data_IF_230817100329
#
_entry.id   IF_230817100329
#
_cell.length_a   1.000
_cell.length_b   1.000
_cell.length_c   1.000
_cell.angle_alpha   90.00
_cell.angle_beta   90.00
_cell.angle_gamma   90.00
#
_symmetry.space_group_name_H-M   'P 1'
#
loop_
_entity.id
_entity.type
_entity.pdbx_description
1 polymer ?
#
# COMPACT_ATOMS: atom_id res chain seq x y z
N UNK A 1 -38.16 12.04 -28.16
CA UNK A 1 -36.76 12.41 -27.57
C UNK A 1 -37.06 11.78 -26.50
N UNK A 2 -36.44 10.50 -26.32
CA UNK A 2 -36.34 10.10 -25.19
C UNK A 2 -35.09 10.22 -24.39
N UNK A 3 -34.70 11.14 -23.41
CA UNK A 3 -33.59 11.18 -22.85
C UNK A 3 -32.82 9.67 -22.46
N UNK A 4 -31.77 9.66 -22.48
CA UNK A 4 -31.06 8.49 -22.61
C UNK A 4 -30.69 8.19 -20.71
N UNK A 5 -31.00 7.23 -20.49
CA UNK A 5 -30.35 7.44 -18.79
C UNK A 5 -29.46 6.86 -18.63
N UNK A 6 -28.56 8.37 -17.94
CA UNK A 6 -26.95 8.08 -17.54
C UNK A 6 -26.89 7.30 -17.03
N UNK A 7 -26.15 6.18 -17.14
CA UNK A 7 -25.66 4.75 -17.09
C UNK A 7 -24.65 5.22 -15.39
N UNK A 8 -24.79 4.58 -14.48
CA UNK A 8 -23.91 4.70 -13.57
C UNK A 8 -21.83 4.62 -13.69
N UNK A 9 -22.17 4.45 -14.86
CA UNK A 9 -20.57 4.21 -15.33
C UNK A 9 -20.49 5.73 -16.07
N UNK A 10 -21.29 6.55 -16.42
CA UNK A 10 -21.43 7.55 -16.97
C UNK A 10 -21.08 8.54 -15.84
N UNK A 11 -21.60 8.56 -14.73
CA UNK A 11 -21.68 9.56 -13.52
C UNK A 11 -20.41 9.81 -12.82
N UNK A 12 -19.80 8.40 -12.99
CA UNK A 12 -18.25 7.67 -11.93
C UNK A 12 -17.18 8.43 -13.03
N UNK A 13 -17.28 8.53 -14.31
CA UNK A 13 -16.37 8.84 -15.26
C UNK A 13 -16.52 10.75 -15.23
N UNK A 14 -17.75 11.61 -14.81
CA UNK A 14 -17.98 12.67 -14.60
C UNK A 14 -17.49 13.36 -13.51
N UNK A 15 -17.42 12.58 -12.44
CA UNK A 15 -17.09 13.04 -11.22
C UNK A 15 -15.83 12.45 -11.20
N UNK A 16 -14.71 11.84 -11.72
CA UNK A 16 -13.05 11.57 -12.08
C UNK A 16 -13.08 13.06 -12.46
N UNK A 17 -13.44 13.20 -14.17
CA UNK A 17 -12.81 14.41 -14.61
C UNK A 17 -13.66 15.77 -13.83
N UNK A 18 -14.67 16.37 -13.13
CA UNK A 18 -14.31 17.41 -12.17
C UNK A 18 -13.72 17.26 -11.42
N UNK A 19 -13.29 16.04 -10.68
CA UNK A 19 -12.48 15.99 -9.51
C UNK A 19 -11.23 16.36 -10.01
N UNK A 20 -10.74 15.91 -11.61
CA UNK A 20 -9.62 16.58 -12.11
C UNK A 20 -8.82 18.37 -12.34
N UNK A 21 -10.17 18.38 -13.02
CA UNK A 21 -10.46 20.07 -12.84
C UNK A 21 -10.10 20.78 -11.51
N UNK A 22 -10.77 20.57 -11.08
CA UNK A 22 -10.65 21.41 -9.79
C UNK A 22 -8.99 20.80 -8.46
N UNK A 23 -8.54 20.05 -9.06
CA UNK A 23 -7.08 19.48 -8.93
C UNK A 23 -6.03 20.50 -9.81
N UNK A 24 -6.37 20.18 -10.92
CA UNK A 24 -5.59 20.91 -11.43
C UNK A 24 -5.64 22.53 -11.79
N UNK A 25 -7.10 23.12 -11.12
CA UNK A 25 -7.52 24.77 -10.84
C UNK A 25 -5.93 24.41 -9.52
N UNK A 26 -6.18 23.64 -8.73
CA UNK A 26 -4.95 24.06 -7.23
C UNK A 26 -3.91 24.06 -7.60
N UNK A 27 -3.46 23.24 -8.14
CA UNK A 27 -1.97 23.09 -9.38
C UNK A 27 -1.68 24.49 -9.71
N UNK A 28 -2.51 25.06 -10.36
CA UNK A 28 -1.98 26.41 -11.62
C UNK A 28 -2.10 27.50 -10.53
N UNK A 29 -2.95 27.29 -9.17
CA UNK A 29 -3.10 28.57 -8.38
C UNK A 29 -2.04 28.41 -6.83
N UNK A 30 -1.41 27.32 -6.69
CA UNK A 30 -0.15 26.93 -6.19
C UNK A 30 1.11 27.76 -6.51
N UNK A 31 1.23 27.24 -8.12
CA UNK A 31 2.57 27.48 -9.23
C UNK A 31 2.66 29.21 -9.25
N UNK A 32 1.09 30.06 -9.36
CA UNK A 32 1.20 30.96 -9.71
C UNK A 32 1.84 31.81 -7.84
N UNK A 33 1.44 31.14 -7.06
CA UNK A 33 2.07 31.64 -5.73
C UNK A 33 3.44 31.41 -5.72
N UNK A 34 3.59 30.59 -5.66
CA UNK A 34 5.30 30.34 -6.23
C UNK A 34 6.00 31.18 -6.96
N UNK A 35 5.47 31.46 -8.22
CA UNK A 35 5.87 31.87 -9.39
C UNK A 35 6.71 33.95 -8.92
N UNK A 36 5.29 34.16 -7.68
CA UNK A 36 5.62 35.67 -7.12
C UNK A 36 6.73 35.62 -5.77
N UNK A 37 7.39 34.20 -5.74
CA UNK A 37 8.32 33.90 -4.66
C UNK A 37 9.56 33.48 -5.07
N UNK A 38 9.79 33.91 -6.39
CA UNK A 38 11.20 33.61 -7.14
C UNK A 38 11.33 32.67 -7.71
N UNK A 39 10.23 31.09 -7.55
CA UNK A 39 10.41 30.04 -7.43
C UNK A 39 10.32 29.85 -8.98
N UNK A 40 10.85 29.08 -9.96
CA UNK A 40 11.02 28.83 -11.88
C UNK A 40 12.20 28.09 -12.00
N UNK A 41 12.27 28.39 -13.21
CA UNK A 41 13.70 27.12 -13.97
C UNK A 41 13.45 25.68 -14.05
N UNK A 42 12.47 25.06 -13.86
CA UNK A 42 12.05 23.68 -13.29
C UNK A 42 12.73 23.08 -14.79
N UNK A 43 12.03 24.02 -15.70
CA UNK A 43 12.00 22.94 -17.12
C UNK A 43 13.33 23.31 -17.92
N UNK A 44 14.48 23.60 -17.41
CA UNK A 44 15.46 23.94 -17.63
C UNK A 44 16.34 23.12 -16.62
N UNK A 45 17.19 21.97 -17.35
CA UNK A 45 17.71 20.74 -16.85
C UNK A 45 18.90 21.35 -16.03
N UNK A 46 19.76 22.77 -16.89
CA UNK A 46 20.92 23.09 -15.98
C UNK A 46 20.39 23.76 -15.00
N UNK A 47 19.07 24.44 -14.79
CA UNK A 47 18.63 24.96 -13.48
C UNK A 47 18.65 23.93 -12.30
N UNK A 48 17.71 22.64 -12.86
CA UNK A 48 17.14 22.12 -11.60
C UNK A 48 17.10 20.64 -12.74
N UNK A 49 17.78 19.92 -11.72
CA UNK A 49 18.55 18.72 -12.52
C UNK A 49 16.99 17.33 -12.41
N UNK A 50 16.94 16.77 -13.11
CA UNK A 50 16.13 15.47 -12.72
C UNK A 50 16.20 15.12 -11.46
N UNK A 51 16.95 14.66 -10.98
CA UNK A 51 17.36 14.05 -9.78
C UNK A 51 16.79 15.10 -8.48
N UNK A 52 17.05 16.02 -8.69
CA UNK A 52 16.77 17.24 -7.77
C UNK A 52 15.16 17.50 -7.77
N UNK A 53 14.71 17.08 -8.73
CA UNK A 53 12.85 17.36 -8.90
C UNK A 53 12.31 15.69 -8.34
N UNK A 54 13.29 15.05 -8.42
CA UNK A 54 13.08 13.87 -7.93
C UNK A 54 12.44 14.10 -6.39
N UNK A 55 13.88 14.41 -5.55
CA UNK A 55 14.18 14.88 -4.29
C UNK A 55 12.67 15.61 -3.98
N UNK A 56 12.85 16.74 -4.63
CA UNK A 56 11.38 17.73 -3.90
C UNK A 56 9.89 16.92 -4.03
N UNK A 57 9.74 16.24 -5.02
CA UNK A 57 8.84 15.13 -4.93
C UNK A 57 8.66 14.72 -3.97
N UNK A 58 9.70 13.83 -3.28
CA UNK A 58 9.69 12.76 -2.24
C UNK A 58 9.57 13.65 -0.81
N UNK A 59 10.36 15.23 -1.17
CA UNK A 59 10.15 15.91 0.02
C UNK A 59 9.04 16.47 0.03
N UNK A 60 7.58 16.73 -0.73
CA UNK A 60 6.22 16.99 -0.78
C UNK A 60 5.87 15.81 -0.39
N UNK A 61 5.80 14.70 -0.90
CA UNK A 61 5.48 13.40 0.06
C UNK A 61 5.24 13.15 1.80
N UNK A 62 6.84 13.66 2.08
CA UNK A 62 7.01 13.50 3.41
C UNK A 62 6.37 14.75 4.50
N UNK A 63 6.19 15.84 3.68
CA UNK A 63 5.00 16.86 4.28
C UNK A 63 3.41 16.66 4.57
N UNK A 64 3.36 15.70 3.51
CA UNK A 64 2.05 15.11 2.89
C UNK A 64 1.26 16.64 2.37
N UNK A 65 1.52 17.39 1.47
CA UNK A 65 0.88 18.07 0.75
C UNK A 65 0.97 17.40 -1.05
N UNK A 66 -0.43 17.37 -1.11
CA UNK A 66 -0.85 16.56 -2.11
C UNK A 66 -0.54 17.38 -3.38
N UNK A 67 -0.82 18.95 -3.69
CA UNK A 67 -0.89 19.91 -4.25
C UNK A 67 0.61 19.71 -4.70
N UNK A 68 1.61 20.20 -4.18
CA UNK A 68 3.05 19.72 -4.58
C UNK A 68 3.30 18.50 -4.79
N UNK A 69 3.00 17.66 -4.55
CA UNK A 69 2.93 15.91 -5.12
C UNK A 69 3.11 15.99 -6.48
N UNK A 70 1.81 16.43 -6.84
CA UNK A 70 1.63 16.70 -8.18
C UNK A 70 1.99 17.47 -8.96
N UNK A 71 2.24 18.70 -8.77
CA UNK A 71 3.04 19.77 -9.18
C UNK A 71 4.38 18.99 -9.46
N UNK A 72 5.49 18.66 -8.83
CA UNK A 72 6.71 17.64 -9.11
C UNK A 72 6.30 16.76 -9.87
N UNK A 73 5.70 15.70 -9.68
CA UNK A 73 4.91 14.77 -10.43
C UNK A 73 4.69 14.89 -12.38
N UNK A 74 4.26 16.04 -12.40
CA UNK A 74 3.98 16.84 -13.64
C UNK A 74 5.25 17.43 -14.19
N UNK A 75 5.87 18.12 -13.38
CA UNK A 75 7.27 18.44 -14.07
C UNK A 75 7.98 17.96 -14.24
N UNK A 76 8.12 16.21 -13.91
CA UNK A 76 8.79 15.61 -14.05
C UNK A 76 8.07 14.76 -15.18
N UNK A 77 7.37 14.39 -15.23
CA UNK A 77 6.03 14.21 -16.89
C UNK A 77 6.28 14.69 -17.83
N UNK A 78 6.42 16.39 -17.77
CA UNK A 78 6.47 17.50 -18.46
C UNK A 78 8.06 16.88 -19.71
N UNK A 79 9.11 17.06 -18.46
CA UNK A 79 10.55 16.91 -19.13
C UNK A 79 10.93 15.68 -19.84
N UNK A 80 9.17 14.40 -19.78
CA UNK A 80 9.87 13.12 -20.06
C UNK A 80 11.16 12.34 -19.07
N UNK A 81 11.79 12.80 -17.91
CA UNK A 81 12.24 12.27 -17.61
C UNK A 81 12.17 10.89 -16.70
N UNK A 82 13.33 9.61 -16.90
CA UNK A 82 12.95 8.48 -16.86
C UNK A 82 12.42 8.32 -15.58
N UNK A 83 12.20 7.33 -14.77
CA UNK A 83 11.61 7.10 -13.56
C UNK A 83 12.97 6.21 -13.15
N UNK A 84 13.93 6.02 -13.33
CA UNK A 84 15.26 6.07 -12.64
C UNK A 84 15.43 6.91 -11.73
N UNK A 85 15.36 8.34 -12.11
CA UNK A 85 15.89 9.51 -10.97
C UNK A 85 14.98 9.46 -9.93
N UNK A 86 13.83 9.00 -10.05
CA UNK A 86 12.75 8.59 -9.14
C UNK A 86 13.34 7.60 -8.08
N UNK A 87 13.21 6.41 -8.79
CA UNK A 87 13.97 5.21 -7.91
C UNK A 87 15.10 5.69 -7.32
N UNK A 88 15.75 6.26 -8.06
CA UNK A 88 17.75 6.87 -7.51
C UNK A 88 17.15 7.97 -6.27
N UNK A 89 16.35 8.80 -6.51
CA UNK A 89 16.00 9.45 -5.37
C UNK A 89 15.25 8.78 -4.05
N UNK A 90 14.60 8.36 -4.55
CA UNK A 90 13.91 7.18 -3.35
C UNK A 90 14.67 5.77 -2.52
N UNK A 91 15.77 5.80 -3.25
CA UNK A 91 16.96 4.36 -3.11
C UNK A 91 17.73 5.58 -2.33
N UNK A 92 18.04 6.64 -2.31
CA UNK A 92 18.89 7.92 -1.09
C UNK A 92 18.13 8.29 0.10
N UNK A 93 16.89 8.17 0.34
CA UNK A 93 16.24 8.99 0.96
C UNK A 93 15.71 7.50 2.08
N UNK A 94 15.71 5.94 1.62
CA UNK A 94 15.89 5.11 2.62
C UNK A 94 17.11 4.90 3.28
N UNK A 95 18.20 5.90 2.68
CA UNK A 95 19.36 5.60 3.82
C UNK A 95 19.45 6.17 5.06
N UNK A 96 18.58 7.32 5.64
CA UNK A 96 18.66 8.05 6.67
C UNK A 96 17.43 7.57 7.39
N UNK A 97 16.34 7.16 6.92
CA UNK A 97 14.96 6.48 7.28
C UNK A 97 14.70 4.76 7.48
N UNK A 98 15.67 3.95 7.00
CA UNK A 98 15.34 2.41 7.42
C UNK A 98 17.14 2.59 8.28
N UNK A 99 16.32 2.14 9.90
CA UNK A 99 16.14 1.56 11.00
C UNK A 99 15.14 0.37 11.34
N UNK A 100 14.13 0.68 10.12
CA UNK A 100 12.97 -0.19 9.66
C UNK A 100 13.64 -1.64 8.08
N UNK A 101 14.37 -1.90 8.73
CA UNK A 101 14.98 -2.95 8.08
C UNK A 101 14.11 -4.16 8.72
N UNK A 102 12.80 -4.14 7.87
CA UNK A 102 12.24 -5.28 7.64
C UNK A 102 12.85 -5.85 6.47
N UNK A 103 14.09 -6.54 6.53
CA UNK A 103 14.21 -6.87 5.26
C UNK A 103 12.73 -7.39 4.08
N UNK A 104 13.44 -6.88 2.91
CA UNK A 104 12.30 -7.59 2.13
C UNK A 104 12.70 -8.92 1.91
N UNK A 105 12.39 -9.91 2.63
CA UNK A 105 12.39 -11.26 2.91
C UNK A 105 11.49 -11.82 1.49
N UNK A 106 11.68 -12.42 0.39
CA UNK A 106 10.75 -12.29 -0.97
C UNK A 106 9.70 -13.37 -0.04
N UNK A 107 8.56 -12.54 0.50
CA UNK A 107 7.41 -13.07 0.76
C UNK A 107 6.56 -13.61 -0.24
N UNK A 108 6.58 -15.35 0.34
CA UNK A 108 6.10 -16.09 -0.15
C UNK A 108 4.83 -15.98 -1.06
N UNK A 109 4.85 -15.91 -2.49
CA UNK A 109 3.55 -15.79 -3.50
C UNK A 109 2.42 -16.31 -3.31
N UNK A 110 2.13 -17.57 -2.03
CA UNK A 110 0.83 -17.43 -1.53
C UNK A 110 1.60 -18.54 0.30
N UNK A 111 0.79 -18.15 1.07
CA UNK A 111 0.45 -17.88 2.30
C UNK A 111 0.56 -19.52 2.74
N UNK A 112 1.93 -19.46 3.23
CA UNK A 112 2.29 -21.12 3.76
C UNK A 112 1.38 -21.95 4.06
N UNK A 113 0.23 -21.40 5.31
CA UNK A 113 -0.68 -22.23 6.13
C UNK A 113 -2.06 -22.10 4.85
N UNK A 114 -2.45 -21.29 4.47
CA UNK A 114 -3.87 -20.73 4.17
C UNK A 114 -3.69 -20.91 2.80
N UNK A 115 -2.26 -20.85 2.00
CA UNK A 115 -1.90 -20.64 0.37
C UNK A 115 -3.25 -19.94 -0.38
N UNK A 116 -3.58 -18.78 0.38
CA UNK A 116 -4.70 -17.57 -0.22
C UNK A 116 -3.11 -17.07 -1.22
N UNK A 117 -3.51 -16.32 -2.06
CA UNK A 117 -2.32 -15.27 -2.91
C UNK A 117 -1.65 -14.22 -2.18
N UNK A 118 -0.38 -13.94 -2.73
CA UNK A 118 0.04 -12.99 -1.85
C UNK A 118 -0.60 -11.70 -2.53
N UNK A 119 -1.39 -10.56 -2.22
CA UNK A 119 -1.76 -9.50 -2.44
C UNK A 119 -1.58 -7.99 -2.48
N UNK A 120 -0.20 -7.99 -1.03
CA UNK A 120 0.33 -6.23 -0.87
C UNK A 120 0.69 -6.48 0.56
N UNK A 121 1.72 -5.57 0.71
CA UNK A 121 2.31 -5.10 1.99
C UNK A 121 1.46 -3.79 2.57
N UNK A 122 0.61 -4.15 3.40
CA UNK A 122 0.44 -3.13 4.38
C UNK A 122 0.71 -2.85 5.95
N UNK A 123 0.27 -1.35 6.14
CA UNK A 123 1.26 -0.97 7.42
C UNK A 123 0.01 -1.34 8.82
N UNK A 124 0.18 -2.77 9.73
CA UNK A 124 -0.28 -2.55 10.78
C UNK A 124 -0.06 -1.87 11.87
N UNK A 125 -0.64 -1.58 13.13
CA UNK A 125 -0.62 -0.69 13.98
C UNK A 125 0.68 -0.99 14.97
N UNK A 126 0.21 -2.59 15.19
CA UNK A 126 1.18 -3.09 16.30
C UNK A 126 2.25 -3.55 15.66
N UNK A 127 2.40 -3.80 14.37
CA UNK A 127 3.50 -5.01 13.81
C UNK A 127 4.12 -4.10 12.37
N UNK A 128 3.79 -3.29 12.53
CA UNK A 128 4.41 -2.54 11.62
C UNK A 128 4.05 -3.35 9.50
N UNK A 129 4.95 -2.96 8.91
CA UNK A 129 4.58 -3.37 7.39
C UNK A 129 4.76 -4.81 7.50
N UNK A 130 3.37 -5.60 6.95
CA UNK A 130 3.10 -7.38 7.36
C UNK A 130 2.57 -7.60 5.78
N UNK A 131 3.37 -8.64 5.30
CA UNK A 131 2.42 -8.91 3.90
C UNK A 131 1.17 -9.74 4.46
N UNK A 132 0.54 -9.22 3.36
CA UNK A 132 -1.27 -9.82 2.96
C UNK A 132 -1.49 -10.77 2.01
N UNK A 133 -2.67 -11.70 2.36
CA UNK A 133 -2.59 -12.43 1.34
C UNK A 133 -4.23 -12.55 1.43
N UNK A 134 -4.35 -13.13 -0.20
CA UNK A 134 -6.05 -12.83 -0.07
C UNK A 134 -6.52 -12.41 -1.56
N UNK A 135 -7.36 -11.11 -1.36
CA UNK A 135 -7.96 -10.39 -2.48
C UNK A 135 -8.59 -9.09 -2.54
N UNK A 136 -8.92 -8.71 -3.44
CA UNK A 136 -9.32 -6.97 -3.53
C UNK A 136 -10.27 -6.74 -2.23
N UNK A 137 -11.26 -7.51 -1.43
CA UNK A 137 -12.21 -7.33 -0.72
C UNK A 137 -11.71 -7.56 0.76
N UNK A 138 -10.85 -8.40 1.02
CA UNK A 138 -10.32 -8.75 1.80
C UNK A 138 -8.42 -9.18 2.31
N UNK A 139 -7.83 -8.62 3.40
CA UNK A 139 -6.65 -9.48 2.74
C UNK A 139 -6.21 -9.70 4.66
N UNK A 140 -5.60 -10.86 4.25
CA UNK A 140 -4.96 -11.68 5.60
C UNK A 140 -3.59 -11.70 6.09
N UNK A 141 -3.15 -11.49 7.09
CA UNK A 141 -1.51 -11.70 7.22
C UNK A 141 -1.69 -13.46 7.67
N UNK A 142 -0.10 -13.85 7.61
CA UNK A 142 -0.07 -15.24 8.26
C UNK A 142 -0.44 -15.60 9.39
N UNK A 143 -1.52 -16.49 9.41
CA UNK A 143 -1.85 -16.91 10.39
C UNK A 143 -1.01 -17.22 11.90
N UNK A 144 -1.83 -16.68 13.22
CA UNK A 144 -0.58 -16.75 14.40
C UNK A 144 -1.53 -17.75 15.49
N UNK A 145 -0.73 -18.67 16.24
CA UNK A 145 -1.39 -19.17 16.75
C UNK A 145 -1.94 -18.37 18.26
N UNK A 146 -3.09 -18.52 18.39
CA UNK A 146 -3.27 -18.14 20.15
C UNK A 146 -3.61 -18.73 21.44
N UNK A 147 -3.14 -18.63 22.77
CA UNK A 147 -3.16 -19.64 23.52
C UNK A 147 -1.38 -19.67 24.09
N UNK A 148 -1.19 -19.86 25.41
CA UNK A 148 0.03 -20.00 25.67
C UNK A 148 1.37 -21.35 25.11
N UNK A 149 2.48 -21.01 24.79
CA UNK A 149 3.13 -22.02 24.36
C UNK A 149 3.42 -23.42 25.02
N UNK A 150 2.59 -23.67 26.38
CA UNK A 150 2.71 -24.87 27.28
C UNK A 150 1.33 -25.73 26.52
N UNK A 151 -0.01 -25.26 25.78
CA UNK A 151 -0.97 -25.44 25.20
C UNK A 151 -0.76 -26.25 24.27
N UNK A 152 -1.39 -27.78 24.44
CA UNK A 152 -1.20 -28.56 23.07
C UNK A 152 -1.94 -27.88 22.02
N UNK A 153 -0.67 -27.82 20.88
CA UNK A 153 -0.90 -27.73 19.29
C UNK A 153 -2.36 -27.67 19.19
N UNK A 154 -3.21 -28.73 19.18
CA UNK A 154 -4.02 -28.61 18.30
C UNK A 154 -5.53 -28.02 19.33
N UNK A 155 -5.29 -27.85 20.52
CA UNK A 155 -5.94 -27.35 21.47
C UNK A 155 -6.11 -26.01 20.71
N UNK A 156 -5.09 -24.89 20.37
CA UNK A 156 -4.44 -23.63 20.23
C UNK A 156 -5.44 -23.35 18.74
N UNK A 157 -6.37 -22.32 18.86
CA UNK A 157 -6.77 -21.43 17.41
C UNK A 157 -5.59 -20.86 17.17
N UNK A 158 -5.83 -20.91 15.70
CA UNK A 158 -5.34 -19.91 14.27
C UNK A 158 -6.32 -18.98 14.26
N UNK A 159 -5.71 -17.95 14.08
CA UNK A 159 -6.40 -16.46 13.79
C UNK A 159 -5.64 -15.93 13.09
N UNK A 160 -6.28 -14.49 11.82
CA UNK A 160 -5.66 -14.18 11.10
C UNK A 160 -5.86 -12.78 11.68
N UNK A 161 -5.33 -11.74 10.85
CA UNK A 161 -5.60 -9.97 11.34
C UNK A 161 -6.23 -10.07 10.04
N UNK A 162 -7.31 -9.23 9.85
CA UNK A 162 -8.15 -8.73 8.67
C UNK A 162 -7.95 -7.28 8.29
N UNK A 163 -7.77 -6.99 6.97
CA UNK A 163 -7.59 -5.69 6.29
C UNK A 163 -8.52 -5.36 5.94
N UNK A 164 -10.01 -5.21 6.24
CA UNK A 164 -11.26 -4.40 5.16
C UNK A 164 -10.64 -3.41 4.29
N UNK A 165 -10.55 -3.57 2.78
CA UNK A 165 -10.19 -2.91 1.55
C UNK A 165 -11.52 -2.14 1.20
N UNK A 166 -12.86 -2.29 1.70
CA UNK A 166 -14.05 -1.36 1.75
C UNK A 166 -14.01 -0.36 2.25
N UNK A 167 -13.96 -0.63 3.53
CA UNK A 167 -13.36 0.19 4.69
C UNK A 167 -12.07 1.05 4.60
N UNK A 168 -10.92 0.40 4.35
CA UNK A 168 -9.86 1.12 4.58
C UNK A 168 -9.37 0.88 5.92
N UNK A 169 -8.71 -0.13 6.61
CA UNK A 169 -8.71 -0.22 7.95
C UNK A 169 -8.36 -1.93 8.61
N UNK A 170 -8.22 -1.71 9.47
CA UNK A 170 -7.83 -3.09 10.17
C UNK A 170 -9.20 -3.72 10.93
N UNK A 171 -9.72 -4.66 10.51
CA UNK A 171 -11.13 -5.27 11.10
C UNK A 171 -10.35 -6.11 12.66
N UNK A 172 -11.67 -6.58 13.30
CA UNK A 172 -11.12 -7.56 14.27
C UNK A 172 -10.60 -8.56 13.60
N UNK A 173 -9.98 -9.66 14.42
CA UNK A 173 -9.28 -10.92 14.11
C UNK A 173 -10.08 -12.00 13.93
N UNK A 174 -9.92 -12.66 12.62
CA UNK A 174 -10.58 -14.04 12.31
C UNK A 174 -9.95 -15.33 12.19
N UNK A 175 -10.97 -16.27 13.28
CA UNK A 175 -10.27 -17.19 13.66
C UNK A 175 -10.39 -18.41 12.59
N UNK A 176 -9.47 -19.10 12.01
CA UNK A 176 -9.75 -20.07 11.21
C UNK A 176 -9.76 -21.28 11.23
N UNK A 177 -10.81 -21.92 10.77
CA UNK A 177 -11.34 -23.43 11.21
C UNK A 177 -10.78 -24.83 10.95
N UNK A 178 -9.20 -24.31 10.91
CA UNK A 178 -7.81 -25.30 10.99
C UNK A 178 -7.37 -25.39 12.81
N UNK A 179 -6.27 -26.58 12.51
CA UNK A 179 -5.61 -26.58 13.73
C UNK A 179 -4.07 -27.61 13.24
N UNK A 180 -3.13 -27.29 14.07
CA UNK A 180 -1.84 -27.86 13.99
C UNK A 180 -1.93 -29.05 14.82
N UNK A 181 -1.91 -30.24 14.15
CA UNK A 181 -2.01 -31.68 14.71
C UNK A 181 -0.50 -32.12 14.73
N UNK A 182 -0.11 -32.98 15.57
CA UNK A 182 1.19 -33.87 15.68
C UNK A 182 1.27 -35.38 15.26
N UNK A 183 2.38 -35.38 14.37
CA UNK A 183 1.91 -36.81 13.55
C UNK A 183 1.25 -37.84 14.91
N UNK A 184 1.85 -38.12 15.96
CA UNK A 184 1.47 -38.60 17.14
C UNK A 184 -0.21 -38.22 17.72
N UNK A 185 -0.41 -37.19 17.42
CA UNK A 185 -1.54 -37.12 18.44
C UNK A 185 -2.92 -37.58 16.43
N UNK A 186 -1.87 -37.10 15.43
CA UNK A 186 -3.20 -37.87 14.45
C UNK A 186 -3.05 -39.29 14.37
N UNK A 187 -1.90 -39.91 14.72
CA UNK A 187 -2.45 -41.49 15.03
C UNK A 187 -2.70 -42.01 15.86
N UNK A 188 -3.01 -41.24 17.16
CA UNK A 188 -4.15 -41.05 18.02
C UNK A 188 -5.36 -41.21 17.30
N UNK A 189 -5.46 -40.60 16.78
CA UNK A 189 -7.20 -39.77 16.46
C UNK A 189 -7.33 -41.05 15.11
N UNK A 190 -6.47 -42.00 14.59
CA UNK A 190 -6.91 -42.43 13.51
C UNK A 190 -7.31 -44.14 14.33
N UNK A 191 -6.09 -44.42 15.24
CA UNK A 191 -6.48 -45.46 15.84
C UNK A 191 -7.62 -45.61 17.37
N UNK A 192 -7.58 -44.50 17.43
CA UNK A 192 -9.25 -44.42 18.04
C UNK A 192 -10.53 -44.47 17.81
N UNK A 193 -10.69 -44.43 16.72
CA UNK A 193 -11.63 -44.24 15.67
C UNK A 193 -13.00 -43.93 16.30
N UNK A 194 -13.24 -43.10 15.31
CA UNK A 194 -14.77 -42.60 15.42
C UNK A 194 -15.58 -43.84 15.52
#
# INVERSE_FOLDING_TARGET
>A
MTANPITHTDEAALLDDHAVDLFCKAMKDKLHVKRQQGFGGWHDISQCSGERLAELLLGAVAKGDPVDVANFAMMLFCRHEDHHALKAAYAKVGTEALTCTAQWAEFPAKCPITRRDFFMVIGHPELGMVPTYGGPYDSYTIPEMEGEPTDQFHERALFVRRYDHDRGYWVDNEDLPMRVISENSLQELQEGGL
#
